data_IF_081180133978
#
_entry.id   IF_081180133978
#
_cell.length_a   1.000
_cell.length_b   1.000
_cell.length_c   1.000
_cell.angle_alpha   90.00
_cell.angle_beta   90.00
_cell.angle_gamma   90.00
#
_symmetry.space_group_name_H-M   'P 1'
#
loop_
_entity.id
_entity.type
_entity.pdbx_description
1 polymer ?
#
# COMPACT_ATOMS: atom_id res chain seq x y z
N UNK A 1 -1.40 -37.78 -17.89
CA UNK A 1 -2.33 -37.06 -16.79
C UNK A 1 -3.69 -37.52 -17.26
N UNK A 2 -4.55 -38.25 -15.90
CA UNK A 2 -5.53 -38.13 -16.01
C UNK A 2 -6.61 -37.27 -15.50
N UNK A 3 -7.85 -36.76 -15.85
CA UNK A 3 -8.75 -35.95 -15.42
C UNK A 3 -8.80 -35.42 -13.80
N UNK A 4 -9.06 -36.60 -13.26
CA UNK A 4 -8.16 -36.84 -11.48
C UNK A 4 -7.36 -36.22 -10.98
N UNK A 5 -6.63 -36.83 -11.62
CA UNK A 5 -4.79 -35.85 -11.22
C UNK A 5 -4.72 -34.74 -11.33
N UNK A 6 -5.52 -33.93 -12.38
CA UNK A 6 -5.53 -32.79 -12.53
C UNK A 6 -6.34 -32.02 -11.56
N UNK A 7 -7.15 -32.51 -11.46
CA UNK A 7 -8.52 -31.90 -10.37
C UNK A 7 -7.70 -31.65 -9.12
N UNK A 8 -6.78 -33.07 -8.59
CA UNK A 8 -6.57 -32.99 -7.34
C UNK A 8 -4.96 -31.96 -6.85
N UNK A 9 -4.42 -31.61 -8.16
CA UNK A 9 -3.23 -30.80 -8.37
C UNK A 9 -3.86 -29.30 -7.89
N UNK A 10 -4.71 -28.92 -9.35
CA UNK A 10 -5.32 -27.81 -9.03
C UNK A 10 -5.63 -27.00 -7.31
N UNK A 11 -6.85 -27.99 -6.53
CA UNK A 11 -6.90 -28.25 -5.56
C UNK A 11 -5.95 -27.87 -3.90
N UNK A 12 -4.92 -28.60 -4.18
CA UNK A 12 -3.62 -28.61 -3.41
C UNK A 12 -2.79 -27.13 -4.33
N UNK A 13 -2.75 -26.39 -5.10
CA UNK A 13 -2.29 -25.05 -5.64
C UNK A 13 -3.01 -24.08 -4.22
N UNK A 14 -4.49 -24.45 -5.21
CA UNK A 14 -5.48 -23.86 -4.73
C UNK A 14 -5.42 -23.60 -3.16
N UNK A 15 -4.96 -24.67 -2.12
CA UNK A 15 -5.64 -24.82 -0.80
C UNK A 15 -3.90 -24.16 -0.10
N UNK A 16 -2.75 -23.95 -0.77
CA UNK A 16 -1.84 -23.57 -0.24
C UNK A 16 -1.78 -21.92 -0.79
N UNK A 17 -2.50 -21.18 -1.77
CA UNK A 17 -2.73 -19.85 -1.82
C UNK A 17 -3.32 -19.22 -1.12
N UNK A 18 -4.42 -19.65 -0.60
CA UNK A 18 -5.19 -19.47 0.00
C UNK A 18 -4.18 -19.20 1.64
N UNK A 19 -4.16 -20.49 1.53
CA UNK A 19 -3.11 -20.18 3.45
C UNK A 19 -2.21 -19.13 3.14
N UNK A 20 -1.76 -19.32 1.91
CA UNK A 20 -0.50 -18.04 1.74
C UNK A 20 -0.95 -16.39 1.72
N UNK A 21 -2.30 -16.61 1.44
CA UNK A 21 -3.19 -15.21 1.35
C UNK A 21 -3.15 -14.59 2.97
N UNK A 22 -3.70 -15.63 3.72
CA UNK A 22 -4.20 -15.27 4.98
C UNK A 22 -3.15 -14.95 5.43
N UNK A 23 -2.13 -15.95 5.46
CA UNK A 23 -0.83 -15.49 6.39
C UNK A 23 -0.52 -13.80 6.08
N UNK A 24 -0.51 -13.31 4.93
CA UNK A 24 -0.08 -12.15 4.34
C UNK A 24 -1.54 -10.74 4.92
N UNK A 25 -2.79 -11.73 4.94
CA UNK A 25 -4.07 -10.73 4.91
C UNK A 25 -4.16 -9.73 6.60
N UNK A 26 -3.43 -11.13 7.27
CA UNK A 26 -2.94 -10.32 8.87
C UNK A 26 -2.19 -9.22 9.19
N UNK A 27 -1.05 -8.89 8.21
CA UNK A 27 -0.35 -7.71 8.00
C UNK A 27 -1.46 -6.86 7.23
N UNK A 28 -2.10 -6.92 6.65
CA UNK A 28 -2.88 -5.35 5.61
C UNK A 28 -3.58 -4.84 6.30
N UNK A 29 -4.42 -5.36 7.34
CA UNK A 29 -5.11 -4.66 8.35
C UNK A 29 -4.64 -3.95 9.17
N UNK A 30 -4.16 -3.69 9.97
CA UNK A 30 -3.06 -2.82 10.93
C UNK A 30 -2.36 -1.69 9.98
N UNK A 31 -1.64 -2.51 8.70
CA UNK A 31 -1.18 -1.34 8.11
C UNK A 31 -2.05 -0.64 7.49
N UNK A 32 -3.63 -1.01 7.05
CA UNK A 32 -4.65 0.06 6.40
C UNK A 32 -5.18 0.91 7.82
N UNK A 33 -5.06 0.64 8.63
CA UNK A 33 -5.08 1.84 9.99
C UNK A 33 -4.31 2.73 10.14
N UNK A 34 -2.85 1.98 9.94
CA UNK A 34 -2.05 3.14 10.25
C UNK A 34 -2.05 4.52 9.06
N UNK A 35 -2.22 3.80 8.22
CA UNK A 35 -2.06 4.72 6.47
C UNK A 35 -3.38 5.67 6.66
N UNK A 36 -4.64 5.07 7.39
CA UNK A 36 -5.53 6.11 7.54
C UNK A 36 -5.45 6.67 8.37
N UNK A 37 -4.96 6.23 9.80
CA UNK A 37 -4.91 7.62 10.63
C UNK A 37 -4.11 8.60 10.46
N UNK A 38 -2.38 8.03 10.05
CA UNK A 38 -1.49 9.05 9.70
C UNK A 38 -2.04 10.28 8.47
N UNK A 39 -2.87 10.17 8.08
CA UNK A 39 -3.78 10.85 7.32
C UNK A 39 -4.94 12.69 8.08
N UNK A 40 -4.25 12.10 9.39
CA UNK A 40 -4.99 13.06 10.26
C UNK A 40 -4.24 13.55 11.24
N UNK A 41 -2.42 13.81 10.90
CA UNK A 41 -1.85 14.30 11.31
C UNK A 41 -0.79 15.50 10.49
N UNK A 42 -0.11 16.18 10.34
CA UNK A 42 0.33 17.04 9.84
C UNK A 42 1.57 16.44 9.51
N UNK A 43 2.26 16.41 7.91
CA UNK A 43 3.15 15.64 7.17
C UNK A 43 4.36 16.54 6.98
N UNK A 44 4.25 18.10 7.08
CA UNK A 44 5.41 18.88 7.42
C UNK A 44 5.47 19.77 8.72
N UNK A 45 6.77 20.46 9.18
CA UNK A 45 6.69 21.33 10.39
C UNK A 45 6.55 22.40 9.99
N UNK A 46 5.49 23.75 10.63
CA UNK A 46 5.46 24.62 10.66
C UNK A 46 6.63 25.30 10.90
N UNK A 47 7.52 26.55 10.00
CA UNK A 47 8.09 27.06 10.15
C UNK A 47 8.27 28.13 11.48
N UNK A 48 9.09 28.15 12.34
CA UNK A 48 9.13 28.85 13.65
C UNK A 48 9.06 30.88 13.03
N UNK A 49 8.15 31.46 13.07
CA UNK A 49 8.42 32.90 12.73
C UNK A 49 7.69 33.13 11.31
N UNK A 50 6.87 31.63 10.91
CA UNK A 50 6.51 32.27 9.66
C UNK A 50 4.42 31.81 9.74
N UNK A 51 3.77 32.84 8.70
CA UNK A 51 2.36 32.62 9.22
C UNK A 51 1.72 31.89 8.54
N UNK A 52 2.91 30.90 7.17
CA UNK A 52 2.61 29.60 7.11
C UNK A 52 2.16 28.33 7.66
N UNK A 53 0.67 28.00 8.28
CA UNK A 53 0.97 26.70 9.39
C UNK A 53 0.20 25.47 8.32
N UNK A 54 1.31 24.20 7.92
CA UNK A 54 0.75 22.88 7.67
C UNK A 54 -0.09 22.48 8.26
N UNK A 55 -0.94 21.49 7.66
CA UNK A 55 -2.23 21.18 8.45
C UNK A 55 -2.33 19.89 7.97
N UNK A 56 -3.30 18.78 8.72
CA UNK A 56 -3.63 17.70 7.74
C UNK A 56 -4.03 17.44 6.54
N UNK A 57 -3.78 16.26 6.09
CA UNK A 57 -3.90 16.16 4.82
C UNK A 57 -5.51 16.68 4.05
N UNK A 58 -6.66 16.27 4.89
CA UNK A 58 -7.81 16.91 4.97
C UNK A 58 -7.72 18.42 4.84
N UNK A 59 -7.20 18.75 5.71
CA UNK A 59 -7.43 20.42 5.87
C UNK A 59 -6.83 20.89 4.67
N UNK A 60 -5.15 20.20 4.42
CA UNK A 60 -5.12 21.21 3.09
C UNK A 60 -5.48 21.10 1.77
N UNK A 61 -6.23 20.24 1.45
CA UNK A 61 -7.55 19.59 0.53
C UNK A 61 -8.44 20.54 0.73
N UNK A 62 -9.48 20.80 1.87
CA UNK A 62 -9.90 21.38 2.02
C UNK A 62 -9.75 23.02 1.93
N UNK A 63 -8.71 23.04 2.11
CA UNK A 63 -8.26 24.80 2.03
C UNK A 63 -8.11 25.05 0.52
N UNK A 64 -6.99 24.83 -0.27
CA UNK A 64 -6.26 24.39 -1.57
C UNK A 64 -7.28 24.19 -2.91
N UNK A 65 -8.21 23.02 -2.89
CA UNK A 65 -8.98 22.71 -3.56
C UNK A 65 -8.34 21.28 -4.36
N UNK A 66 -8.62 21.91 -5.54
CA UNK A 66 -8.47 20.13 -6.35
C UNK A 66 -7.29 20.48 -7.02
N UNK A 67 -6.00 20.23 -6.71
CA UNK A 67 -4.82 20.01 -6.77
C UNK A 67 -3.93 18.68 -6.07
N UNK A 68 -2.90 19.09 -6.19
CA UNK A 68 -1.87 17.95 -5.74
C UNK A 68 -2.31 17.05 -4.69
N UNK A 69 -2.64 17.92 -3.44
CA UNK A 69 -3.19 17.52 -2.31
C UNK A 69 -4.92 16.48 -2.32
N UNK A 70 -5.32 16.75 -3.47
CA UNK A 70 -6.43 15.83 -3.62
C UNK A 70 -6.29 14.66 -3.96
N UNK A 71 -4.94 14.84 -4.86
CA UNK A 71 -4.66 13.71 -5.69
C UNK A 71 -3.88 12.69 -4.98
N UNK A 72 -3.34 13.46 -3.75
CA UNK A 72 -2.34 12.70 -2.66
C UNK A 72 -3.54 11.27 -1.97
N UNK A 73 -4.10 11.99 -1.63
CA UNK A 73 -5.75 11.70 -0.37
C UNK A 73 -6.18 10.99 -1.22
N UNK A 74 -6.60 11.23 -2.52
CA UNK A 74 -7.63 10.03 -3.34
C UNK A 74 -6.59 8.73 -3.61
N UNK A 75 -5.15 8.87 -3.36
CA UNK A 75 -4.01 7.82 -3.61
C UNK A 75 -4.27 6.52 -2.65
N UNK A 76 -3.94 7.32 -1.33
CA UNK A 76 -3.94 7.12 -0.15
C UNK A 76 -4.91 6.69 0.02
N UNK A 77 -6.41 6.89 0.26
CA UNK A 77 -7.38 6.20 0.75
C UNK A 77 -7.63 5.55 -0.47
N UNK A 78 -7.51 5.27 -1.98
CA UNK A 78 -7.53 4.01 -2.50
C UNK A 78 -6.67 3.02 -2.14
N UNK A 79 -5.57 3.17 -1.47
CA UNK A 79 -4.41 2.42 -1.24
C UNK A 79 -4.86 1.82 -0.11
N UNK A 80 -5.77 2.41 0.81
CA UNK A 80 -5.73 2.17 2.68
C UNK A 80 -7.39 1.21 2.12
N UNK A 81 -7.94 1.51 1.02
CA UNK A 81 -9.19 0.58 0.25
C UNK A 81 -8.60 -0.45 -0.11
N UNK A 82 -7.47 -0.81 -0.76
CA UNK A 82 -7.37 -2.17 -0.90
C UNK A 82 -6.17 -2.86 0.08
N UNK A 83 -5.74 -2.31 0.83
CA UNK A 83 -5.08 -2.92 1.86
C UNK A 83 -6.39 -3.72 2.87
N UNK A 84 -7.72 -2.83 2.85
CA UNK A 84 -8.85 -3.60 3.35
C UNK A 84 -9.14 -4.67 3.14
N UNK A 85 -9.50 -4.75 1.46
CA UNK A 85 -9.86 -5.60 0.99
C UNK A 85 -8.90 -6.74 0.62
N UNK A 86 -7.90 -6.43 0.80
CA UNK A 86 -6.58 -7.48 1.51
C UNK A 86 -6.24 -8.12 2.55
N UNK A 87 -6.84 -7.17 3.79
CA UNK A 87 -7.00 -8.03 4.56
C UNK A 87 -8.03 -9.44 5.11
N UNK A 88 -9.22 -8.45 4.22
CA UNK A 88 -10.08 -10.14 4.37
C UNK A 88 -9.85 -10.51 2.90
N UNK A 89 -8.80 -10.46 2.64
CA UNK A 89 -8.57 -11.99 1.31
C UNK A 89 -9.25 -12.15 0.06
N UNK A 90 -9.62 -10.74 -0.52
CA UNK A 90 -10.32 -11.21 -1.42
C UNK A 90 -9.67 -10.15 -2.22
N UNK A 91 -8.14 -10.18 -2.59
CA UNK A 91 -6.79 -9.74 -3.51
C UNK A 91 -7.08 -10.60 -4.67
N UNK A 92 -7.23 -9.91 -5.69
CA UNK A 92 -6.35 -10.69 -7.25
C UNK A 92 -4.91 -10.13 -7.29
N UNK A 93 -4.33 -10.67 -8.32
CA UNK A 93 -2.67 -10.23 -8.00
C UNK A 93 -2.95 -8.68 -8.92
N UNK A 94 -3.90 -8.34 -9.36
CA UNK A 94 -3.76 -6.44 -9.96
C UNK A 94 -4.28 -6.15 -8.76
N UNK A 95 -5.08 -6.68 -7.74
CA UNK A 95 -4.74 -5.29 -6.84
C UNK A 95 -3.85 -5.76 -5.77
N UNK A 96 -2.52 -6.53 -5.84
CA UNK A 96 -1.26 -6.24 -5.46
C UNK A 96 -0.52 -5.79 -5.97
N UNK A 97 -0.73 -5.40 -7.25
CA UNK A 97 0.12 -5.02 -8.13
C UNK A 97 -0.48 -3.39 -7.72
N UNK A 98 -1.90 -2.90 -8.21
CA UNK A 98 -2.55 -1.57 -7.12
C UNK A 98 -1.84 -1.12 -6.16
N UNK A 99 -1.82 -2.00 -5.26
CA UNK A 99 -0.88 -1.90 -3.63
C UNK A 99 -0.02 -0.94 -3.80
N UNK A 100 0.86 -2.01 -4.59
CA UNK A 100 2.51 -1.99 -4.68
C UNK A 100 2.52 -0.27 -5.63
N UNK A 101 1.99 0.13 -6.52
CA UNK A 101 2.31 1.12 -7.39
C UNK A 101 1.59 2.04 -6.24
N UNK A 102 0.15 2.06 -5.56
CA UNK A 102 -0.13 3.10 -4.64
C UNK A 102 0.74 3.76 -3.92
N UNK A 103 1.18 2.26 -2.64
CA UNK A 103 2.34 2.69 -1.71
C UNK A 103 3.50 2.96 -2.16
N UNK A 104 3.96 2.89 -3.88
CA UNK A 104 5.59 4.04 -3.94
C UNK A 104 5.02 5.08 -4.56
N UNK A 105 3.91 5.27 -5.05
CA UNK A 105 3.43 6.59 -4.90
C UNK A 105 3.19 7.04 -4.12
N UNK A 106 2.39 7.29 -3.13
CA UNK A 106 2.12 7.91 -1.94
C UNK A 106 3.64 8.44 -1.52
N UNK A 107 4.85 7.24 -1.14
CA UNK A 107 5.70 7.30 -0.04
C UNK A 107 6.89 8.22 -1.03
N UNK A 108 6.79 8.53 -2.63
CA UNK A 108 7.78 9.29 -3.66
C UNK A 108 7.11 10.73 -3.90
N UNK A 109 6.10 10.58 -3.78
CA UNK A 109 4.62 12.20 -3.79
C UNK A 109 5.69 12.99 -2.26
N UNK A 110 5.56 12.23 -1.55
CA UNK A 110 6.21 12.68 0.02
C UNK A 110 7.17 13.84 -0.06
N UNK A 111 8.11 12.40 -0.33
CA UNK A 111 9.34 12.40 -0.37
C UNK A 111 9.58 13.79 -1.33
N UNK A 112 9.28 13.44 -2.62
CA UNK A 112 9.59 14.86 -3.83
C UNK A 112 8.54 16.02 -3.53
N UNK A 113 7.51 16.28 -2.40
CA UNK A 113 7.03 17.62 -2.07
C UNK A 113 6.52 18.35 -3.22
N UNK A 114 5.90 17.78 -4.24
CA UNK A 114 5.45 18.62 -5.21
C UNK A 114 4.76 19.53 -5.21
N UNK A 115 5.08 20.79 -5.88
CA UNK A 115 4.61 22.40 -5.23
C UNK A 115 5.63 23.25 -4.47
N UNK A 116 6.11 22.21 -4.10
CA UNK A 116 7.33 23.47 -2.85
C UNK A 116 8.71 23.19 -3.56
N UNK A 117 9.04 24.84 -3.81
CA UNK A 117 10.69 24.99 -4.25
C UNK A 117 11.82 24.93 -3.37
N UNK A 118 11.49 24.22 -2.27
CA UNK A 118 12.27 24.23 -1.13
C UNK A 118 11.15 23.77 -0.30
N UNK A 119 11.16 22.60 0.33
CA UNK A 119 10.08 21.39 0.80
C UNK A 119 10.24 22.17 2.42
N UNK A 120 9.42 22.21 3.12
CA UNK A 120 9.78 22.30 4.59
C UNK A 120 9.94 20.92 5.26
N UNK A 121 10.97 21.08 6.37
CA UNK A 121 10.93 19.95 7.56
C UNK A 121 9.91 18.85 7.46
N UNK A 122 10.16 17.70 7.40
CA UNK A 122 8.90 16.90 7.55
C UNK A 122 8.39 16.85 8.97
N UNK A 123 7.39 16.67 9.31
CA UNK A 123 7.32 16.13 10.73
C UNK A 123 7.33 14.31 11.02
N UNK A 124 7.72 13.80 12.23
CA UNK A 124 7.83 12.57 12.64
C UNK A 124 6.70 11.74 11.62
N UNK A 125 5.47 12.14 11.66
CA UNK A 125 4.59 11.36 10.99
C UNK A 125 4.52 11.48 9.59
N UNK A 126 5.08 12.77 8.89
CA UNK A 126 5.65 12.46 7.51
C UNK A 126 6.34 11.43 7.18
N UNK A 127 8.00 11.20 8.04
CA UNK A 127 8.92 10.62 7.66
C UNK A 127 8.23 9.01 8.07
N UNK A 128 7.28 9.23 9.33
CA UNK A 128 6.76 7.21 9.59
C UNK A 128 5.87 7.14 7.87
N UNK A 129 4.84 8.17 7.68
CA UNK A 129 3.97 7.76 6.33
C UNK A 129 4.99 7.52 4.89
N UNK A 130 6.12 8.25 4.75
CA UNK A 130 7.30 8.07 4.23
C UNK A 130 7.91 6.05 4.19
N UNK A 131 8.02 6.00 5.30
CA UNK A 131 8.99 4.75 5.38
C UNK A 131 7.81 3.60 5.36
N UNK A 132 6.59 3.89 6.06
CA UNK A 132 5.21 3.08 5.91
C UNK A 132 5.11 2.84 4.20
N UNK A 133 5.03 3.60 3.56
CA UNK A 133 4.65 3.23 2.46
C UNK A 133 5.43 2.35 1.36
N UNK A 134 7.14 2.73 1.60
CA UNK A 134 8.01 1.67 1.51
C UNK A 134 8.08 0.33 1.90
N UNK A 135 7.25 0.22 3.12
CA UNK A 135 7.26 -1.16 4.06
C UNK A 135 5.77 -2.00 3.17
N UNK A 136 5.09 -1.22 2.87
CA UNK A 136 3.99 -1.63 2.39
C UNK A 136 4.34 -2.38 0.75
N UNK A 137 5.18 -1.76 -0.15
CA UNK A 137 5.66 -1.58 -0.80
C UNK A 137 6.22 -2.92 -0.96
N UNK A 138 7.36 -3.39 0.73
CA UNK A 138 8.40 -4.08 0.30
C UNK A 138 7.50 -5.49 0.65
N UNK A 139 6.65 -5.87 1.72
CA UNK A 139 5.57 -6.73 1.67
C UNK A 139 5.05 -7.18 0.81
N UNK A 140 3.73 -6.51 -0.29
CA UNK A 140 3.45 -6.95 -0.97
C UNK A 140 4.41 -7.13 -2.36
N UNK A 141 5.60 -6.99 -2.86
CA UNK A 141 6.05 -7.35 -2.87
C UNK A 141 7.22 -8.92 -2.91
N UNK A 142 6.71 -9.16 -1.61
CA UNK A 142 7.21 -10.67 -1.00
C UNK A 142 6.47 -11.12 -1.44
N UNK A 143 4.67 -10.44 -0.66
CA UNK A 143 3.73 -11.17 -1.13
C UNK A 143 3.26 -11.93 -2.92
N UNK A 144 3.91 -11.46 -3.77
CA UNK A 144 3.61 -11.36 -5.00
C UNK A 144 4.93 -12.53 -5.63
N UNK A 145 5.65 -12.16 -4.98
CA UNK A 145 7.26 -13.56 -5.20
C UNK A 145 7.06 -14.88 -4.43
N UNK A 146 6.34 -14.80 -3.47
CA UNK A 146 6.00 -16.48 -2.35
C UNK A 146 5.04 -16.28 -3.81
N UNK A 147 3.69 -16.21 -3.79
CA UNK A 147 2.66 -16.55 -4.99
C UNK A 147 3.20 -16.74 -6.31
N UNK A 148 3.90 -15.90 -6.59
CA UNK A 148 4.89 -16.78 -8.17
C UNK A 148 5.89 -18.00 -7.78
N UNK A 149 6.76 -18.34 -7.03
CA UNK A 149 7.55 -19.32 -6.50
C UNK A 149 6.40 -20.72 -6.43
N UNK A 150 4.99 -20.36 -5.89
CA UNK A 150 4.23 -21.60 -5.41
C UNK A 150 4.16 -22.02 -7.38
N UNK A 151 3.26 -21.03 -7.74
CA UNK A 151 2.88 -21.16 -8.91
C UNK A 151 3.82 -21.97 -9.57
N UNK A 152 5.49 -21.59 -10.09
CA UNK A 152 7.05 -22.17 -10.71
C UNK A 152 7.03 -23.98 -9.93
N UNK A 153 6.77 -24.02 -8.87
CA UNK A 153 7.21 -25.11 -8.40
C UNK A 153 5.96 -25.98 -8.72
N UNK A 154 4.48 -25.54 -8.52
CA UNK A 154 3.83 -26.37 -9.20
C UNK A 154 3.71 -26.65 -10.86
N UNK A 155 3.98 -25.67 -11.78
CA UNK A 155 4.40 -25.64 -13.06
C UNK A 155 5.54 -26.89 -13.28
N UNK A 156 6.81 -26.56 -12.61
CA UNK A 156 8.07 -27.90 -12.72
C UNK A 156 7.56 -29.12 -12.35
N UNK A 157 7.00 -29.36 -11.33
CA UNK A 157 6.40 -30.83 -11.06
C UNK A 157 5.76 -30.90 -11.55
N UNK A 158 5.09 -31.07 -12.99
CA UNK A 158 3.94 -30.90 -13.29
C UNK A 158 4.30 -31.54 -15.02
N UNK A 159 6.01 -31.16 -15.32
CA UNK A 159 6.60 -32.10 -16.19
C UNK A 159 6.96 -33.22 -15.91
#
# INVERSE_FOLDING_TARGET
>A
MTLPEQMIRTELLNSRITRTNALYARFYGPLCLLVISLTFFPYYESESGSSINYRNLWQEVARLGPGYDLMALLVVLLTALLLALAAAGKLSTSGLIAILVGSILVASTLLQSPGYVDPPPYTDFGVFSIVLGFLISGLVLGHAVHLFVLELAFQRRGV
#
